data_IF_623985356804
#
_entry.id   IF_623985356804
#
_cell.length_a   1.000
_cell.length_b   1.000
_cell.length_c   1.000
_cell.angle_alpha   90.00
_cell.angle_beta   90.00
_cell.angle_gamma   90.00
#
_symmetry.space_group_name_H-M   'P 1'
#
loop_
_entity.id
_entity.type
_entity.pdbx_description
1 polymer ?
#
# COMPACT_ATOMS: atom_id res chain seq x y z
N UNK A 1 -32.40 -43.17 18.55
CA UNK A 1 -32.72 -41.83 17.96
C UNK A 1 -31.89 -41.82 16.99
N UNK A 2 -32.53 -41.75 15.84
CA UNK A 2 -31.29 -41.14 14.66
C UNK A 2 -31.34 -39.75 14.85
N UNK A 3 -29.71 -39.32 14.56
CA UNK A 3 -28.81 -37.87 14.39
C UNK A 3 -29.29 -37.80 13.24
N UNK A 4 -30.45 -37.52 12.61
CA UNK A 4 -30.76 -36.56 11.11
C UNK A 4 -31.57 -35.23 11.73
N UNK A 5 -31.80 -34.73 12.53
CA UNK A 5 -32.32 -33.47 13.18
C UNK A 5 -31.19 -32.09 12.79
N UNK A 6 -29.79 -32.27 12.84
CA UNK A 6 -28.21 -32.11 12.99
C UNK A 6 -28.16 -30.82 12.00
N UNK A 7 -28.55 -30.47 10.54
CA UNK A 7 -28.14 -29.83 9.31
C UNK A 7 -28.68 -28.49 9.55
N UNK A 8 -30.10 -28.50 9.87
CA UNK A 8 -30.95 -27.12 9.84
C UNK A 8 -29.97 -26.21 11.15
N UNK A 9 -30.26 -26.88 12.28
CA UNK A 9 -30.07 -26.12 13.15
C UNK A 9 -28.70 -25.37 13.24
N UNK A 10 -27.29 -26.40 12.71
CA UNK A 10 -26.53 -25.87 12.84
C UNK A 10 -26.43 -24.28 11.93
N UNK A 11 -27.20 -24.29 10.46
CA UNK A 11 -27.11 -23.34 9.68
C UNK A 11 -28.13 -22.19 10.41
N UNK A 12 -29.05 -22.15 11.10
CA UNK A 12 -29.87 -21.06 11.94
C UNK A 12 -28.78 -20.54 12.68
N UNK A 13 -28.07 -21.47 13.52
CA UNK A 13 -26.93 -20.69 14.49
C UNK A 13 -25.90 -19.77 13.56
N UNK A 14 -25.75 -20.30 12.29
CA UNK A 14 -24.00 -19.61 11.52
C UNK A 14 -24.77 -18.50 11.08
N UNK A 15 -26.46 -18.64 10.55
CA UNK A 15 -26.87 -17.46 10.02
C UNK A 15 -27.23 -16.10 11.30
N UNK A 16 -27.37 -16.38 12.49
CA UNK A 16 -27.47 -15.96 13.44
C UNK A 16 -26.19 -15.00 13.79
N UNK A 17 -25.33 -15.64 13.74
CA UNK A 17 -24.14 -15.47 14.40
C UNK A 17 -23.17 -14.36 13.44
N UNK A 18 -23.66 -14.61 11.86
CA UNK A 18 -23.36 -13.94 10.56
C UNK A 18 -24.11 -12.19 10.60
N UNK A 19 -25.49 -12.44 11.25
CA UNK A 19 -25.94 -11.25 11.52
C UNK A 19 -25.33 -10.13 12.46
N UNK A 20 -24.70 -11.00 13.47
CA UNK A 20 -23.87 -10.19 14.57
C UNK A 20 -22.52 -9.57 14.13
N UNK A 21 -21.98 -10.69 13.26
CA UNK A 21 -20.67 -10.15 12.56
C UNK A 21 -21.02 -9.03 11.43
N UNK A 22 -22.14 -8.98 10.63
CA UNK A 22 -22.64 -7.99 9.74
C UNK A 22 -22.82 -6.32 10.75
N UNK A 23 -23.49 -6.54 11.73
CA UNK A 23 -23.93 -5.83 12.62
C UNK A 23 -22.78 -4.55 13.13
N UNK A 24 -21.78 -5.98 13.91
CA UNK A 24 -20.50 -4.72 14.40
C UNK A 24 -19.86 -4.46 13.48
N UNK A 25 -19.28 -5.20 11.99
CA UNK A 25 -18.70 -4.38 10.60
C UNK A 25 -19.40 -3.56 10.27
N UNK A 26 -20.54 -3.20 10.39
CA UNK A 26 -21.10 -1.88 10.15
C UNK A 26 -21.22 -1.10 10.62
N UNK A 27 -20.89 -0.98 12.12
CA UNK A 27 -20.03 0.08 13.11
C UNK A 27 -18.76 0.28 13.41
N UNK A 28 -18.25 -0.54 12.98
CA UNK A 28 -16.18 -0.73 12.44
C UNK A 28 -16.42 -1.72 12.03
N UNK A 29 -15.72 -1.41 10.30
CA UNK A 29 -15.65 -1.95 9.49
C UNK A 29 -13.81 -2.62 9.51
N UNK A 30 -12.94 -1.79 10.76
CA UNK A 30 -11.63 -2.19 10.68
C UNK A 30 -11.69 -3.36 12.04
N UNK A 31 -12.82 -3.89 12.65
CA UNK A 31 -12.66 -4.61 14.13
C UNK A 31 -11.97 -6.30 13.52
N UNK A 32 -10.82 -6.26 14.90
CA UNK A 32 -10.20 -7.40 15.08
C UNK A 32 -10.82 -8.57 14.60
N UNK A 33 -10.46 -9.97 14.36
CA UNK A 33 -10.51 -11.15 14.32
C UNK A 33 -10.95 -11.67 15.90
N UNK A 34 -10.10 -11.31 16.62
CA UNK A 34 -10.40 -11.29 18.07
C UNK A 34 -11.67 -10.98 18.69
N UNK A 35 -11.94 -10.20 18.99
CA UNK A 35 -13.24 -8.95 19.20
C UNK A 35 -14.37 -9.63 18.49
N UNK A 36 -14.01 -9.85 17.11
CA UNK A 36 -15.17 -10.68 16.61
C UNK A 36 -15.68 -12.21 17.15
N UNK A 37 -14.05 -13.18 17.28
CA UNK A 37 -14.33 -14.02 18.34
C UNK A 37 -14.76 -14.23 18.95
N UNK A 38 -14.23 -13.21 20.29
CA UNK A 38 -14.98 -12.91 21.67
C UNK A 38 -16.39 -12.69 21.43
N UNK A 39 -17.51 -11.61 20.21
CA UNK A 39 -18.43 -12.01 20.31
C UNK A 39 -19.19 -13.24 20.22
N UNK A 40 -18.87 -13.80 19.50
CA UNK A 40 -19.11 -15.38 19.21
C UNK A 40 -19.63 -15.96 20.22
N UNK A 41 -17.41 -16.31 21.05
CA UNK A 41 -17.77 -17.10 22.25
C UNK A 41 -18.36 -17.01 23.24
N UNK A 42 -18.55 -15.47 23.74
CA UNK A 42 -19.03 -15.08 24.73
C UNK A 42 -20.87 -15.46 24.90
N UNK A 43 -21.18 -15.21 23.62
CA UNK A 43 -23.12 -15.47 22.86
C UNK A 43 -23.24 -17.13 22.83
N UNK A 44 -22.40 -17.52 22.00
CA UNK A 44 -23.07 -18.88 21.84
C UNK A 44 -22.08 -19.96 22.61
N UNK A 45 -21.06 -19.21 23.25
CA UNK A 45 -19.95 -20.75 23.98
C UNK A 45 -19.60 -21.96 23.37
N UNK A 46 -19.26 -21.05 21.69
CA UNK A 46 -19.04 -22.48 21.08
C UNK A 46 -17.33 -21.75 20.72
N UNK A 47 -16.58 -22.54 20.92
CA UNK A 47 -15.41 -22.34 19.94
C UNK A 47 -14.88 -22.82 18.27
N UNK A 48 -14.82 -21.59 17.77
CA UNK A 48 -14.78 -21.47 16.33
C UNK A 48 -13.04 -21.04 16.09
N UNK A 49 -13.00 -22.07 15.21
CA UNK A 49 -11.99 -21.95 14.53
C UNK A 49 -11.24 -20.31 14.05
N UNK A 50 -10.02 -20.14 14.24
CA UNK A 50 -9.48 -18.46 13.98
C UNK A 50 -10.35 -18.10 12.36
N UNK A 51 -9.81 -19.12 11.67
CA UNK A 51 -9.85 -19.14 9.84
C UNK A 51 -11.30 -19.15 9.51
N UNK A 52 -12.65 -19.94 10.80
CA UNK A 52 -13.95 -19.63 10.47
C UNK A 52 -14.23 -18.28 10.44
N UNK A 53 -13.82 -17.40 11.64
CA UNK A 53 -13.97 -16.20 11.97
C UNK A 53 -13.55 -15.64 10.89
N UNK A 54 -12.27 -15.45 10.39
CA UNK A 54 -11.74 -14.60 9.23
C UNK A 54 -12.65 -14.86 7.86
N UNK A 55 -13.33 -15.93 7.49
CA UNK A 55 -14.07 -16.27 7.04
C UNK A 55 -15.06 -15.71 6.70
N UNK A 56 -15.71 -15.86 8.08
CA UNK A 56 -17.16 -14.91 8.26
C UNK A 56 -17.13 -13.48 8.15
N UNK A 57 -15.53 -13.25 8.66
CA UNK A 57 -15.71 -11.82 8.18
C UNK A 57 -15.24 -11.19 6.80
N UNK A 58 -14.91 -11.79 6.03
CA UNK A 58 -14.74 -11.45 4.37
C UNK A 58 -15.89 -11.71 3.91
N UNK A 59 -16.96 -12.90 4.38
CA UNK A 59 -18.44 -12.91 3.92
C UNK A 59 -19.12 -11.71 3.74
N UNK A 60 -18.95 -11.25 5.20
CA UNK A 60 -19.94 -10.06 6.44
C UNK A 60 -19.18 -8.67 5.41
N UNK A 61 -18.35 -8.48 5.34
CA UNK A 61 -17.45 -7.41 4.21
C UNK A 61 -17.94 -7.38 2.84
N UNK A 62 -17.88 -8.82 1.94
CA UNK A 62 -18.24 -8.56 0.56
C UNK A 62 -19.95 -8.24 1.23
N UNK A 63 -20.79 -8.49 1.77
CA UNK A 63 -22.06 -8.41 1.80
C UNK A 63 -22.27 -7.14 2.22
N UNK A 64 -21.55 -5.96 2.68
CA UNK A 64 -21.86 -4.55 3.48
C UNK A 64 -21.01 -3.70 2.07
N UNK A 65 -19.95 -4.53 1.38
CA UNK A 65 -19.70 -3.02 0.73
C UNK A 65 -19.55 -3.45 -0.60
N UNK A 66 -20.23 -4.77 -1.28
CA UNK A 66 -19.92 -5.46 -2.40
C UNK A 66 -18.58 -6.42 -2.43
N UNK A 67 -18.46 -7.42 -3.53
CA UNK A 67 -17.24 -8.01 -3.28
C UNK A 67 -16.05 -7.07 -4.31
N UNK A 68 -15.31 -7.62 -4.46
CA UNK A 68 -13.93 -6.99 -5.40
C UNK A 68 -14.11 -6.26 -6.36
N UNK A 69 -14.81 -6.88 -7.53
CA UNK A 69 -15.69 -6.53 -8.66
C UNK A 69 -16.55 -5.67 -9.08
N UNK A 70 -17.11 -5.67 -7.80
CA UNK A 70 -18.13 -4.59 -7.39
C UNK A 70 -17.74 -3.63 -6.80
N UNK A 71 -16.42 -3.25 -6.29
CA UNK A 71 -15.72 -2.56 -5.59
C UNK A 71 -15.51 -1.62 -6.61
N UNK A 72 -14.92 -1.94 -7.80
CA UNK A 72 -13.80 -1.10 -8.89
C UNK A 72 -15.03 -0.97 -9.74
N UNK A 73 -16.18 -1.59 -9.98
CA UNK A 73 -17.33 -0.82 -11.03
C UNK A 73 -18.11 0.72 -10.13
N UNK A 74 -17.83 0.32 -8.82
CA UNK A 74 -18.48 1.32 -7.90
C UNK A 74 -17.42 2.39 -8.25
N UNK A 75 -16.33 2.29 -8.03
CA UNK A 75 -15.41 3.21 -8.59
C UNK A 75 -15.54 4.13 -9.50
N UNK A 76 -15.88 3.71 -10.66
CA UNK A 76 -16.30 4.32 -11.71
C UNK A 76 -17.43 5.38 -11.59
N UNK A 77 -18.71 4.48 -10.94
CA UNK A 77 -19.89 5.61 -10.52
C UNK A 77 -19.83 6.99 -9.32
N UNK A 78 -18.19 6.44 -8.21
CA UNK A 78 -18.50 8.02 -7.67
C UNK A 78 -17.34 8.68 -8.06
N UNK A 79 -16.58 8.24 -9.40
CA UNK A 79 -15.68 9.31 -10.37
C UNK A 79 -16.57 10.42 -10.86
N UNK A 80 -17.51 9.50 -11.55
CA UNK A 80 -18.67 10.64 -12.36
C UNK A 80 -19.68 11.39 -11.09
N UNK A 81 -19.87 10.82 -10.33
CA UNK A 81 -20.36 11.62 -9.13
C UNK A 81 -19.80 12.65 -9.10
N UNK A 82 -18.65 12.63 -8.83
CA UNK A 82 -17.46 13.84 -8.32
C UNK A 82 -17.22 15.01 -9.52
N UNK A 83 -17.56 14.57 -10.94
CA UNK A 83 -17.37 15.32 -12.04
C UNK A 83 -19.05 15.96 -12.01
N UNK A 84 -19.89 15.38 -11.33
CA UNK A 84 -21.32 16.17 -11.53
C UNK A 84 -21.61 17.31 -10.49
N UNK A 85 -20.41 16.64 -9.02
CA UNK A 85 -20.67 18.10 -8.31
C UNK A 85 -19.99 19.00 -8.41
N UNK A 86 -18.56 18.47 -8.82
CA UNK A 86 -17.62 19.87 -9.66
C UNK A 86 -16.93 19.39 -10.99
N UNK A 87 -17.13 20.12 -11.61
CA UNK A 87 -16.77 19.83 -12.91
C UNK A 87 -15.71 20.38 -13.47
N UNK A 88 -14.59 21.01 -12.37
CA UNK A 88 -13.36 20.87 -13.04
C UNK A 88 -12.56 19.87 -12.40
N UNK A 89 -13.32 18.83 -11.99
CA UNK A 89 -12.69 17.70 -11.02
C UNK A 89 -12.11 17.19 -12.35
N UNK A 90 -10.99 16.33 -12.09
CA UNK A 90 -10.08 15.66 -13.51
C UNK A 90 -9.83 14.28 -12.95
N UNK A 91 -10.44 12.85 -14.02
CA UNK A 91 -9.95 12.15 -14.01
C UNK A 91 -9.61 11.04 -15.59
N UNK A 92 -9.29 10.33 -15.19
CA UNK A 92 -8.74 9.59 -16.41
C UNK A 92 -8.11 8.03 -15.27
N UNK A 93 -9.03 6.84 -16.41
CA UNK A 93 -9.61 5.79 -16.13
C UNK A 93 -8.70 5.01 -17.40
N UNK A 94 -8.22 3.72 -17.43
CA UNK A 94 -7.60 3.17 -18.59
C UNK A 94 -7.40 1.52 -18.12
N UNK A 95 -8.49 1.10 -19.11
CA UNK A 95 -8.83 -0.79 -18.89
C UNK A 95 -8.40 -1.11 -20.34
N UNK A 96 -7.80 -2.50 -19.89
CA UNK A 96 -7.41 -3.43 -21.08
C UNK A 96 -8.59 -4.10 -21.55
N UNK A 97 -8.91 -5.02 -22.44
CA UNK A 97 -10.29 -5.36 -22.44
C UNK A 97 -9.56 -6.91 -22.45
N UNK A 98 -10.02 -7.93 -21.56
CA UNK A 98 -9.56 -8.95 -21.81
C UNK A 98 -10.24 -10.09 -23.29
N UNK A 99 -10.11 -10.77 -24.22
CA UNK A 99 -10.84 -11.39 -25.20
C UNK A 99 -11.91 -12.50 -24.33
N UNK A 100 -11.86 -12.09 -23.23
CA UNK A 100 -13.09 -13.46 -22.43
C UNK A 100 -14.23 -12.70 -21.71
N UNK A 101 -15.59 -12.89 -22.07
CA UNK A 101 -16.66 -12.53 -21.61
C UNK A 101 -16.54 -11.16 -21.00
N UNK A 102 -16.43 -10.48 -22.41
CA UNK A 102 -16.99 -8.68 -21.85
C UNK A 102 -16.13 -8.19 -20.43
N UNK A 103 -14.89 -9.20 -19.60
CA UNK A 103 -13.95 -8.85 -19.09
C UNK A 103 -13.21 -7.58 -19.35
N UNK A 104 -12.66 -7.07 -18.51
CA UNK A 104 -11.45 -5.51 -18.72
C UNK A 104 -11.20 -5.65 -17.65
N UNK A 105 -10.03 -5.26 -17.37
CA UNK A 105 -8.44 -5.36 -16.67
C UNK A 105 -8.65 -4.02 -16.47
N UNK A 106 -8.65 -3.07 -14.71
CA UNK A 106 -8.43 -2.10 -15.15
C UNK A 106 -6.47 -1.98 -14.58
N UNK A 107 -6.14 -1.06 -15.67
CA UNK A 107 -4.51 -0.80 -15.28
C UNK A 107 -4.03 0.10 -14.69
N UNK A 108 -4.87 1.80 -14.51
CA UNK A 108 -4.89 2.70 -13.88
C UNK A 108 -6.32 3.68 -13.67
N UNK A 109 -6.31 4.21 -12.30
CA UNK A 109 -7.41 5.35 -12.15
C UNK A 109 -6.38 5.94 -11.47
N UNK A 110 -6.97 7.71 -11.85
CA UNK A 110 -6.60 8.73 -11.55
C UNK A 110 -7.77 9.74 -11.45
N UNK A 111 -7.72 10.11 -10.45
CA UNK A 111 -8.29 11.49 -10.00
C UNK A 111 -8.13 12.50 -8.98
N UNK A 112 -7.86 13.83 -9.73
CA UNK A 112 -8.05 15.28 -8.86
C UNK A 112 -9.07 16.27 -8.60
N UNK A 113 -9.33 16.89 -7.90
CA UNK A 113 -10.35 17.43 -7.00
C UNK A 113 -10.51 19.04 -7.72
N UNK A 114 -10.88 19.56 -8.49
CA UNK A 114 -11.02 21.00 -8.80
C UNK A 114 -10.58 22.21 -7.40
N UNK A 115 -10.96 22.06 -6.34
CA UNK A 115 -10.36 22.76 -5.56
C UNK A 115 -8.60 22.74 -5.03
N UNK A 116 -8.67 21.01 -5.09
CA UNK A 116 -6.85 20.97 -5.19
C UNK A 116 -6.26 21.20 -6.36
N UNK A 117 -6.52 21.31 -7.30
CA UNK A 117 -6.15 21.95 -8.75
C UNK A 117 -5.76 23.90 -8.51
N UNK A 118 -7.17 24.15 -7.93
CA UNK A 118 -6.72 25.40 -7.80
C UNK A 118 -5.86 26.18 -6.74
N UNK A 119 -5.68 25.07 -5.83
CA UNK A 119 -4.90 26.08 -4.74
C UNK A 119 -3.54 24.91 -4.96
N UNK A 120 -3.42 24.43 -5.64
CA UNK A 120 -1.76 23.85 -6.17
C UNK A 120 -0.92 25.04 -5.78
N UNK A 121 -1.58 26.57 -6.83
CA UNK A 121 -0.33 27.64 -6.63
C UNK A 121 -0.32 28.48 -5.89
N UNK A 122 -0.60 27.90 -4.54
CA UNK A 122 -0.53 28.46 -2.97
C UNK A 122 0.23 27.52 -2.64
N UNK A 123 0.78 26.87 -2.85
CA UNK A 123 1.53 25.59 -2.42
C UNK A 123 3.16 25.48 -2.65
N UNK A 124 3.84 25.31 -1.62
CA UNK A 124 5.38 25.11 -2.50
C UNK A 124 5.46 24.24 -3.77
N UNK A 125 6.41 24.80 -4.52
CA UNK A 125 6.85 23.98 -5.76
C UNK A 125 7.13 22.38 -5.67
N UNK A 126 6.69 21.84 -4.31
CA UNK A 126 7.04 20.18 -4.67
C UNK A 126 6.21 19.53 -4.31
N UNK A 127 5.73 18.22 -5.15
CA UNK A 127 4.96 17.48 -5.07
C UNK A 127 5.99 16.18 -3.85
N UNK A 128 5.29 15.72 -3.02
CA UNK A 128 5.34 14.09 -3.08
C UNK A 128 4.59 13.41 -2.89
N UNK A 129 4.98 12.30 -3.50
CA UNK A 129 3.89 10.84 -4.11
C UNK A 129 4.18 10.06 -2.84
N UNK A 130 3.40 9.03 -2.60
CA UNK A 130 3.36 8.24 -1.85
C UNK A 130 2.48 7.21 -2.09
N UNK A 131 2.87 5.95 -1.82
CA UNK A 131 1.98 4.69 -2.11
C UNK A 131 1.73 4.06 -1.08
N UNK A 132 0.21 3.32 -0.85
CA UNK A 132 -0.21 2.33 0.33
C UNK A 132 -0.66 1.12 -0.72
N UNK A 133 0.24 -0.62 -0.51
CA UNK A 133 -0.55 -1.44 -0.80
C UNK A 133 -1.86 -1.58 -0.66
N UNK A 134 -2.64 -2.27 -1.39
CA UNK A 134 -3.91 -2.34 -1.32
C UNK A 134 -4.20 -3.95 -0.57
N UNK A 135 -4.51 -4.05 0.16
CA UNK A 135 -5.18 -5.40 0.49
C UNK A 135 -6.42 -5.68 -0.09
N UNK A 136 -6.25 -6.44 -1.11
CA UNK A 136 -7.28 -6.96 -1.65
C UNK A 136 -7.11 -8.15 -2.39
N UNK A 137 -7.80 -8.48 -3.23
CA UNK A 137 -7.62 -9.89 -4.40
C UNK A 137 -6.70 -9.41 -5.27
N UNK A 138 -6.63 -8.30 -5.50
CA UNK A 138 -5.64 -7.94 -6.68
C UNK A 138 -4.80 -6.74 -6.63
N UNK A 139 -3.92 -7.18 -5.97
CA UNK A 139 -2.74 -6.34 -5.51
C UNK A 139 -2.21 -5.33 -6.12
N UNK A 140 -3.24 -4.25 -6.04
CA UNK A 140 -2.72 -3.05 -6.43
C UNK A 140 -2.17 -2.15 -5.52
N UNK A 141 -1.77 -0.52 -5.48
CA UNK A 141 -0.99 0.09 -5.09
C UNK A 141 -1.73 1.40 -5.07
N UNK A 142 -2.65 2.08 -4.14
CA UNK A 142 -2.93 3.41 -3.68
C UNK A 142 -1.88 4.55 -3.43
N UNK A 143 -1.57 5.32 -4.74
CA UNK A 143 -0.91 6.41 -4.89
C UNK A 143 -1.70 7.59 -4.34
N UNK A 144 -1.10 8.99 -3.52
CA UNK A 144 -1.44 9.63 -3.37
C UNK A 144 -0.18 11.06 -3.32
N UNK A 145 -0.80 12.25 -4.52
CA UNK A 145 0.26 12.94 -4.84
C UNK A 145 -0.45 14.27 -3.54
N UNK A 146 0.60 14.79 -2.89
CA UNK A 146 0.51 15.85 -2.12
C UNK A 146 1.66 16.99 -2.51
N UNK A 147 0.97 17.59 -1.74
CA UNK A 147 1.39 19.47 -1.90
C UNK A 147 1.54 19.71 -0.18
N UNK A 148 2.29 21.03 0.15
CA UNK A 148 2.74 21.67 1.15
C UNK A 148 2.52 23.39 0.84
N UNK A 149 1.60 23.79 1.79
CA UNK A 149 1.51 25.23 1.66
C UNK A 149 2.27 26.26 2.67
N UNK A 150 2.57 27.03 2.32
CA UNK A 150 4.03 28.29 3.18
C UNK A 150 3.32 27.95 4.49
N UNK A 151 2.01 27.60 5.16
CA UNK A 151 2.07 27.37 6.37
C UNK A 151 1.83 25.87 6.86
N UNK A 152 2.49 25.28 5.96
CA UNK A 152 3.15 23.59 6.64
C UNK A 152 1.85 22.67 6.67
N UNK A 153 0.85 23.02 6.05
CA UNK A 153 -0.65 22.34 5.81
C UNK A 153 -0.23 21.67 4.78
N UNK A 154 -0.85 20.08 4.75
CA UNK A 154 -0.93 19.28 3.76
C UNK A 154 -2.13 19.52 2.90
N UNK A 155 -1.88 19.54 1.64
CA UNK A 155 -3.02 19.67 0.29
C UNK A 155 -3.07 17.67 -0.18
N UNK A 156 -3.67 17.13 -0.11
CA UNK A 156 -4.08 15.99 -1.24
C UNK A 156 -4.29 16.25 -2.36
N UNK A 157 -3.19 16.33 -3.33
CA UNK A 157 -3.29 17.22 -4.99
C UNK A 157 -4.26 16.01 -5.89
N UNK A 158 -3.81 14.63 -5.82
CA UNK A 158 -4.07 13.16 -6.63
C UNK A 158 -4.20 12.33 -6.06
N UNK A 159 -5.24 11.26 -6.50
CA UNK A 159 -5.09 9.87 -6.04
C UNK A 159 -5.11 9.11 -7.16
N UNK A 160 -4.29 8.25 -6.99
CA UNK A 160 -3.98 6.94 -8.48
C UNK A 160 -4.23 5.62 -7.73
N UNK A 161 -4.86 4.92 -8.48
CA UNK A 161 -5.26 3.19 -8.34
C UNK A 161 -3.80 2.76 -9.51
N UNK A 162 -3.11 2.31 -9.11
CA UNK A 162 -2.37 1.72 -10.32
C UNK A 162 -2.30 -0.59 -9.86
N UNK A 163 -1.72 -0.96 -11.07
CA UNK A 163 -1.49 -2.25 -10.81
C UNK A 163 -0.21 -2.61 -9.95
N UNK A 164 0.56 -1.86 -10.06
CA UNK A 164 2.14 -1.67 -9.09
C UNK A 164 2.87 -0.33 -9.28
N UNK A 165 3.70 -0.30 -8.24
CA UNK A 165 4.93 0.63 -8.08
C UNK A 165 5.64 0.10 -9.28
N UNK A 166 5.28 0.40 -10.66
CA UNK A 166 6.33 0.58 -11.48
C UNK A 166 7.01 1.21 -12.25
N UNK A 167 8.07 1.79 -12.06
CA UNK A 167 9.32 2.65 -12.13
C UNK A 167 8.63 2.79 -13.84
N UNK A 168 8.06 2.74 -14.80
CA UNK A 168 7.92 3.10 -15.83
C UNK A 168 8.17 4.87 -16.11
N UNK A 169 8.75 4.81 -16.93
CA UNK A 169 9.85 5.92 -17.05
C UNK A 169 8.78 7.23 -16.74
N UNK A 170 8.70 7.81 -15.89
CA UNK A 170 7.92 9.02 -15.81
C UNK A 170 9.12 10.28 -16.91
N UNK A 171 7.75 10.96 -17.17
CA UNK A 171 8.39 11.43 -18.28
C UNK A 171 9.58 12.40 -17.80
N UNK A 172 10.94 12.40 -18.09
CA UNK A 172 12.24 13.22 -17.57
C UNK A 172 12.43 14.16 -18.52
N UNK A 173 13.31 14.84 -18.53
CA UNK A 173 13.86 15.88 -18.67
C UNK A 173 13.93 16.50 -20.18
N UNK A 174 13.91 15.15 -20.63
CA UNK A 174 13.97 14.56 -21.98
C UNK A 174 12.89 14.82 -22.58
N UNK A 175 12.15 15.62 -22.59
CA UNK A 175 10.42 16.03 -22.55
C UNK A 175 10.51 17.82 -22.58
N UNK A 176 11.55 18.03 -23.39
CA UNK A 176 12.32 19.23 -23.78
C UNK A 176 10.84 20.40 -23.25
N UNK A 177 10.02 20.47 -22.39
CA UNK A 177 9.24 21.68 -22.12
C UNK A 177 8.74 21.96 -20.62
N UNK A 178 9.22 20.58 -19.85
CA UNK A 178 8.88 21.03 -18.82
C UNK A 178 10.05 20.97 -17.52
N UNK A 179 10.93 22.08 -17.14
CA UNK A 179 11.92 22.01 -15.91
C UNK A 179 11.44 21.17 -14.17
N UNK A 180 11.20 20.22 -14.32
CA UNK A 180 10.83 19.63 -13.43
C UNK A 180 11.71 18.13 -12.82
N UNK A 181 11.99 18.55 -11.49
CA UNK A 181 13.53 18.08 -11.38
C UNK A 181 12.72 16.77 -9.96
N UNK A 182 13.22 15.50 -10.64
CA UNK A 182 12.79 14.07 -9.55
C UNK A 182 13.27 13.93 -8.86
N UNK A 183 13.61 13.80 -7.47
CA UNK A 183 14.06 13.70 -6.44
C UNK A 183 13.61 12.20 -5.60
N UNK A 184 14.72 11.23 -5.23
CA UNK A 184 14.06 10.04 -4.29
C UNK A 184 13.61 11.08 -2.93
N UNK A 185 12.58 10.42 -2.38
CA UNK A 185 12.37 10.68 -0.37
C UNK A 185 13.33 10.24 0.12
N UNK A 186 13.59 10.91 0.97
CA UNK A 186 15.17 10.92 1.54
C UNK A 186 15.07 9.74 2.73
N UNK A 187 13.60 9.73 3.26
CA UNK A 187 12.81 9.06 4.39
C UNK A 187 12.52 7.16 3.32
N UNK A 188 11.98 7.56 2.34
CA UNK A 188 12.07 6.28 1.96
C UNK A 188 13.01 5.98 1.16
N UNK A 189 14.06 6.11 0.72
CA UNK A 189 15.77 5.57 0.81
C UNK A 189 16.39 4.94 1.55
N UNK A 190 16.11 5.60 3.45
CA UNK A 190 16.78 5.03 3.97
C UNK A 190 15.96 4.39 4.78
N UNK A 191 14.39 4.14 4.34
CA UNK A 191 13.77 2.69 4.72
C UNK A 191 13.96 1.71 4.20
N UNK A 192 14.11 2.27 2.66
CA UNK A 192 14.78 1.05 1.77
C UNK A 192 16.14 0.09 1.92
N UNK A 193 17.45 1.16 2.34
CA UNK A 193 18.39 0.72 2.38
C UNK A 193 18.24 0.02 4.20
N UNK A 194 17.48 0.41 4.84
CA UNK A 194 17.19 -0.30 6.04
C UNK A 194 16.65 -1.63 6.13
N UNK A 195 16.33 -1.90 5.21
CA UNK A 195 15.51 -3.09 5.06
C UNK A 195 15.99 -4.21 4.29
N UNK A 196 17.42 -3.83 3.61
CA UNK A 196 18.58 -4.71 3.59
C UNK A 196 19.82 -5.24 4.38
N UNK A 197 19.91 -3.93 4.79
CA UNK A 197 21.18 -3.94 5.94
C UNK A 197 20.77 -4.12 7.48
N UNK A 198 19.64 -4.08 7.66
CA UNK A 198 18.74 -4.12 8.81
C UNK A 198 20.18 -3.61 10.34
N UNK A 199 20.63 -2.38 9.94
CA UNK A 199 21.46 -1.98 10.69
C UNK A 199 20.93 0.09 10.96
N UNK A 200 20.56 0.32 12.33
CA UNK A 200 19.89 1.44 12.66
C UNK A 200 21.24 2.59 12.43
N UNK A 201 22.35 1.93 12.82
CA UNK A 201 23.64 3.44 12.70
C UNK A 201 23.98 3.75 11.09
N UNK A 202 23.76 2.46 10.09
CA UNK A 202 24.10 2.72 9.07
C UNK A 202 23.05 3.19 8.05
N UNK A 203 21.77 3.04 8.77
CA UNK A 203 20.21 3.57 7.97
C UNK A 203 20.37 5.27 8.65
N UNK A 204 21.34 5.67 9.96
CA UNK A 204 21.67 6.76 9.98
C UNK A 204 22.57 7.74 9.44
N UNK A 205 23.50 6.94 9.38
CA UNK A 205 24.98 7.62 8.03
C UNK A 205 24.05 7.68 6.62
N UNK A 206 23.03 6.63 6.00
CA UNK A 206 22.43 7.20 4.89
C UNK A 206 21.86 8.11 4.92
N UNK A 207 21.09 8.22 6.12
CA UNK A 207 20.00 9.99 6.09
C UNK A 207 20.78 11.07 5.93
N UNK A 208 22.10 10.65 6.81
CA UNK A 208 23.16 11.87 7.19
C UNK A 208 23.60 12.55 6.25
N UNK A 209 24.18 11.50 4.84
CA UNK A 209 25.18 11.71 3.43
C UNK A 209 23.80 12.43 2.86
N UNK A 210 22.12 12.16 2.90
CA UNK A 210 21.13 12.85 2.06
C UNK A 210 20.97 14.36 2.68
N UNK A 211 21.23 14.64 4.06
CA UNK A 211 21.19 15.73 4.56
C UNK A 211 22.28 17.06 3.82
N UNK A 212 23.90 16.07 3.56
CA UNK A 212 24.58 16.72 3.22
C UNK A 212 24.55 17.75 1.87
N UNK A 213 25.15 19.22 2.58
CA UNK A 213 25.20 20.11 1.14
C UNK A 213 26.69 20.45 0.15
N UNK A 214 27.54 19.65 1.33
CA UNK A 214 29.11 19.42 0.44
C UNK A 214 29.32 18.14 0.30
N UNK A 215 30.20 18.29 -1.16
CA UNK A 215 30.47 16.98 -1.94
C UNK A 215 31.27 16.07 -1.23
N UNK A 216 32.79 16.91 -0.59
CA UNK A 216 33.05 16.41 0.24
C UNK A 216 33.03 15.33 1.39
N UNK A 217 31.91 16.15 1.92
CA UNK A 217 31.35 15.57 3.59
C UNK A 217 30.79 14.31 3.06
N UNK A 218 29.84 14.34 1.77
CA UNK A 218 28.91 13.40 1.07
C UNK A 218 29.84 12.75 1.14
N UNK A 219 30.71 12.67 0.06
CA UNK A 219 31.77 11.60 -0.13
C UNK A 219 32.71 11.02 1.21
N UNK A 220 33.02 11.83 2.09
CA UNK A 220 33.51 10.63 3.41
C UNK A 220 32.40 9.83 4.00
N UNK A 221 31.11 10.84 3.86
CA UNK A 221 30.00 9.78 4.60
C UNK A 221 29.74 8.32 4.25
N UNK A 222 29.86 8.27 2.88
CA UNK A 222 29.63 7.28 1.86
C UNK A 222 30.83 6.56 2.05
N UNK A 223 32.28 6.96 1.91
CA UNK A 223 33.45 5.85 2.34
C UNK A 223 33.23 5.10 3.72
N UNK A 224 32.67 5.99 5.02
CA UNK A 224 32.44 5.38 6.29
C UNK A 224 31.26 4.22 6.04
N UNK A 225 30.46 4.32 4.68
CA UNK A 225 29.21 3.04 4.77
C UNK A 225 30.02 2.14 4.09
N UNK A 226 30.76 2.28 2.56
CA UNK A 226 31.26 0.73 2.09
C UNK A 226 32.31 0.80 3.10
N UNK A 227 33.07 1.15 4.08
CA UNK A 227 33.93 0.42 4.99
C UNK A 227 33.22 -0.56 5.83
N UNK A 228 32.08 -0.49 6.23
CA UNK A 228 31.64 -1.37 7.46
C UNK A 228 30.94 -2.23 6.33
N UNK A 229 30.35 -2.33 5.24
CA UNK A 229 30.18 -3.11 4.28
C UNK A 229 31.40 -4.28 4.17
N UNK A 230 32.60 -3.05 4.28
CA UNK A 230 33.84 -3.97 3.44
C UNK A 230 34.30 -5.06 4.74
N UNK A 231 33.79 -4.34 6.52
CA UNK A 231 34.55 -4.97 7.38
C UNK A 231 33.61 -6.44 7.65
N UNK A 232 32.16 -5.70 7.01
CA UNK A 232 31.08 -7.22 7.51
C UNK A 232 31.62 -8.21 6.59
N UNK A 233 31.79 -8.21 5.45
CA UNK A 233 32.41 -9.46 4.77
C UNK A 233 33.50 -10.08 4.85
N UNK A 234 34.71 -9.34 5.11
CA UNK A 234 35.54 -9.49 5.89
C UNK A 234 35.57 -10.39 7.02
N UNK A 235 34.76 -9.98 8.38
CA UNK A 235 34.67 -11.27 9.27
C UNK A 235 33.50 -12.44 8.97
N UNK A 236 33.10 -12.21 8.26
CA UNK A 236 32.10 -13.33 7.54
C UNK A 236 33.30 -14.42 7.07
N UNK A 237 33.96 -14.23 5.98
CA UNK A 237 35.44 -14.25 5.93
C UNK A 237 36.07 -15.21 7.22
N UNK A 238 36.53 -14.44 8.17
CA UNK A 238 36.88 -15.00 9.22
C UNK A 238 36.23 -16.37 10.13
N UNK A 239 35.21 -16.29 9.84
CA UNK A 239 34.56 -17.09 10.77
C UNK A 239 33.87 -18.62 10.11
N UNK A 240 34.60 -18.65 9.21
CA UNK A 240 35.17 -20.09 9.00
C UNK A 240 36.04 -20.65 8.27
N UNK A 241 36.73 -20.76 9.49
CA UNK A 241 38.29 -21.24 9.14
C UNK A 241 38.16 -22.55 8.64
N UNK A 242 38.83 -23.09 7.66
CA UNK A 242 38.74 -24.68 6.99
C UNK A 242 37.95 -25.22 5.71
N UNK A 243 38.04 -25.37 4.91
CA UNK A 243 38.19 -26.28 4.12
C UNK A 243 39.52 -25.87 3.05
N UNK A 244 40.49 -26.51 2.94
CA UNK A 244 41.78 -26.41 1.82
C UNK A 244 41.67 -26.19 0.85
N UNK A 245 42.66 -25.14 0.31
CA UNK A 245 43.43 -25.93 -1.60
C UNK A 245 43.15 -26.69 -2.18
N UNK A 246 42.56 -26.93 -2.91
CA UNK A 246 42.77 -27.58 -4.25
C UNK A 246 42.73 -26.86 -5.27
N UNK A 247 43.03 -26.34 -5.72
CA UNK A 247 43.24 -25.46 -7.06
C UNK A 247 43.00 -26.62 -8.65
N UNK A 248 42.39 -26.08 -9.50
CA UNK A 248 42.28 -26.42 -10.86
C UNK A 248 42.49 -24.92 -11.83
N UNK A 249 43.63 -25.53 -12.74
CA UNK A 249 43.93 -24.36 -13.46
C UNK A 249 42.76 -23.38 -14.39
#
# INVERSE_FOLDING_TARGET
>A
MTMNSFPILKRKIWSTMMKKIVEKLRRNHTARINELWEIIHTKYNHELSYYKVWDAKQKAIAKIFGDWEESYQRLRKLLLAYLDQDSGTQYNYYTIPRGIDGTALLRYLFWTFAPCIAAFRYCRPIISIDGTHLYCKYRGVLMIAMATDANQKVLPLAFAVVGKESGAKWPRDEDRNLQVFHRYCLRHVANNFNTHFDDPSLKALALKAGYVTHEAKFESIMQTIKDVEINALRSVQCSHPTVSFMGLR
#
